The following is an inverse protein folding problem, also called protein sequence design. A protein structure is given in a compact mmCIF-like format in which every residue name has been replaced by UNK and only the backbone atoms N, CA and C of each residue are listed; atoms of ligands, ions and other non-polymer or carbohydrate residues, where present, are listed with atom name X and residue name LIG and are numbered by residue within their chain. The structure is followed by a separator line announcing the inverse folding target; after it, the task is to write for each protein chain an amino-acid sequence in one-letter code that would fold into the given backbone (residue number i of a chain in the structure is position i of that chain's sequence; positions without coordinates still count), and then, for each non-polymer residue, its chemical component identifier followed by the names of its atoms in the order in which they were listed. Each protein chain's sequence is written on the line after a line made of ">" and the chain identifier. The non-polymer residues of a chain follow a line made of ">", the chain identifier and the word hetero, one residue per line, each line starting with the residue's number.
data_IF_814337647231
#
_entry.id   IF_814337647231
#
_cell.length_a   1.000
_cell.length_b   1.000
_cell.length_c   1.000
_cell.angle_alpha   90.00
_cell.angle_beta   90.00
_cell.angle_gamma   90.00
#
_symmetry.space_group_name_H-M   'P 1'
#
loop_
_entity.id
_entity.type
_entity.pdbx_description
1 polymer ?
#
# COMPACT_ATOMS: atom_id res chain seq x y z
N UNK A 1 8.78 -0.69 32.40
CA UNK A 1 8.91 -2.47 31.76
C UNK A 1 7.51 -3.08 31.51
N UNK A 2 6.38 -2.34 31.49
CA UNK A 2 5.39 -3.20 30.73
C UNK A 2 5.45 -2.67 29.06
N UNK A 3 5.83 -1.91 28.41
CA UNK A 3 6.19 -1.97 26.91
C UNK A 3 6.29 -2.98 26.66
N UNK A 4 6.80 -4.30 27.07
CA UNK A 4 6.66 -5.70 26.19
C UNK A 4 5.59 -6.37 26.28
N UNK A 5 5.09 -6.19 27.38
CA UNK A 5 3.68 -6.77 27.26
C UNK A 5 2.42 -6.52 26.49
N UNK A 6 2.52 -4.95 26.34
CA UNK A 6 1.35 -4.30 25.32
C UNK A 6 1.63 -4.56 23.65
N UNK A 7 3.21 -4.61 23.48
CA UNK A 7 3.73 -5.20 22.34
C UNK A 7 2.83 -6.59 21.74
N UNK A 8 3.08 -7.58 22.99
CA UNK A 8 2.83 -8.57 22.85
C UNK A 8 1.75 -8.98 22.50
N UNK A 9 0.62 -8.45 23.52
CA UNK A 9 -1.17 -8.75 22.94
C UNK A 9 -1.38 -8.32 22.02
N UNK A 10 -1.11 -7.06 21.44
CA UNK A 10 -1.39 -6.68 19.61
C UNK A 10 -0.90 -7.72 18.93
N UNK A 11 -0.32 -8.72 18.99
CA UNK A 11 -0.11 -9.79 17.98
C UNK A 11 -1.00 -10.95 17.56
N UNK A 12 -0.97 -10.69 16.70
CA UNK A 12 -2.40 -12.04 16.24
C UNK A 12 -1.72 -13.31 16.36
N UNK A 13 -2.36 -14.50 16.49
CA UNK A 13 -2.10 -15.94 16.79
C UNK A 13 -1.49 -16.59 15.56
N UNK A 14 -0.17 -16.72 15.67
CA UNK A 14 0.92 -17.71 15.02
C UNK A 14 1.70 -16.29 14.01
N UNK A 15 1.81 -15.41 14.39
CA UNK A 15 2.69 -14.08 13.87
C UNK A 15 3.92 -14.20 14.62
N UNK A 16 4.98 -14.05 13.98
CA UNK A 16 6.20 -14.20 14.55
C UNK A 16 6.81 -12.26 14.13
N UNK A 17 7.70 -11.65 15.45
CA UNK A 17 6.98 -10.19 15.11
C UNK A 17 9.08 -10.27 14.37
N UNK A 18 9.10 -9.07 13.64
CA UNK A 18 10.19 -8.87 12.75
C UNK A 18 10.24 -7.37 12.66
N UNK A 19 11.43 -6.93 12.63
CA UNK A 19 12.17 -6.07 12.77
C UNK A 19 11.73 -4.79 10.94
N UNK A 20 11.99 -6.09 10.52
CA UNK A 20 12.56 -5.69 9.01
C UNK A 20 11.48 -6.31 7.68
N UNK A 21 10.79 -5.80 6.64
CA UNK A 21 10.54 -5.83 5.64
C UNK A 21 10.60 -7.30 5.14
N UNK A 22 10.32 -8.78 4.95
CA UNK A 22 10.46 -9.86 4.52
C UNK A 22 10.70 -9.10 3.25
N UNK A 23 11.50 -9.87 2.37
CA UNK A 23 11.27 -9.59 0.32
C UNK A 23 10.99 -10.76 -0.21
N UNK A 24 10.01 -10.86 -0.51
CA UNK A 24 8.98 -11.94 -1.29
C UNK A 24 9.60 -12.12 -2.55
N UNK A 25 10.31 -13.36 -2.28
CA UNK A 25 11.31 -13.70 -3.42
C UNK A 25 12.59 -13.77 -2.66
N UNK A 26 13.66 -13.70 -2.25
CA UNK A 26 14.87 -13.80 -1.42
C UNK A 26 15.43 -14.88 -2.05
N UNK A 27 14.71 -15.90 -2.36
CA UNK A 27 15.94 -16.40 -3.26
C UNK A 27 16.16 -16.45 -4.95
N UNK A 28 15.28 -15.96 -4.89
CA UNK A 28 14.82 -15.49 -6.54
C UNK A 28 15.76 -14.03 -6.81
N UNK A 29 16.45 -14.41 -8.01
CA UNK A 29 17.14 -12.57 -8.41
C UNK A 29 15.43 -11.58 -7.84
N UNK A 30 16.00 -10.62 -7.67
CA UNK A 30 15.10 -9.42 -7.42
C UNK A 30 14.80 -8.33 -8.73
N UNK A 31 13.23 -8.29 -8.77
CA UNK A 31 12.76 -7.26 -10.31
C UNK A 31 13.84 -6.28 -10.49
N UNK A 32 14.19 -5.71 -11.31
CA UNK A 32 14.39 -4.71 -11.75
C UNK A 32 13.66 -3.18 -11.41
N UNK A 33 14.34 -2.59 -10.30
CA UNK A 33 14.00 -1.53 -9.71
C UNK A 33 12.96 -0.68 -11.19
N UNK A 34 12.07 -0.12 -10.36
CA UNK A 34 11.24 0.61 -11.90
C UNK A 34 11.86 2.02 -12.18
N UNK A 35 11.89 2.61 -13.34
CA UNK A 35 12.43 4.21 -12.77
C UNK A 35 11.28 5.13 -13.14
N UNK A 36 11.14 5.85 -12.13
CA UNK A 36 10.25 6.88 -11.43
C UNK A 36 9.33 7.75 -12.13
N UNK A 37 10.35 7.63 -13.29
CA UNK A 37 9.76 9.03 -14.94
C UNK A 37 8.84 7.71 -15.34
N UNK A 38 9.34 6.52 -15.37
CA UNK A 38 7.72 5.33 -16.09
C UNK A 38 6.91 5.16 -15.08
N UNK A 39 6.90 5.32 -13.60
CA UNK A 39 5.91 4.96 -13.32
C UNK A 39 4.55 5.97 -13.19
N UNK A 40 3.21 5.16 -13.09
CA UNK A 40 1.92 5.96 -13.28
C UNK A 40 1.15 5.16 -12.45
N UNK A 41 0.16 6.19 -11.76
CA UNK A 41 -0.93 5.64 -11.07
C UNK A 41 -2.13 6.03 -12.00
N UNK A 42 -2.61 4.92 -12.91
CA UNK A 42 -3.70 4.75 -13.57
C UNK A 42 -5.12 4.30 -12.32
N UNK A 43 -6.15 5.24 -12.33
CA UNK A 43 -7.34 5.29 -11.91
C UNK A 43 -8.43 4.78 -13.46
N UNK A 44 -9.04 3.70 -13.36
CA UNK A 44 -9.84 3.22 -14.37
C UNK A 44 -11.48 2.29 -13.48
N UNK A 45 -11.88 2.46 -14.13
CA UNK A 45 -13.41 1.43 -14.29
C UNK A 45 -12.86 0.20 -15.22
N UNK A 46 -13.61 -0.84 -14.89
CA UNK A 46 -13.61 -1.93 -15.44
C UNK A 46 -13.85 -1.86 -17.19
N UNK A 47 -14.98 -0.65 -17.31
CA UNK A 47 -14.85 -0.32 -18.88
C UNK A 47 -14.04 1.07 -19.60
N UNK A 48 -13.41 1.75 -18.70
CA UNK A 48 -12.58 3.19 -19.22
C UNK A 48 -11.92 3.65 -18.36
N UNK A 49 -10.73 4.24 -18.96
CA UNK A 49 -9.78 5.08 -17.82
C UNK A 49 -10.24 6.05 -17.63
N UNK A 50 -10.23 6.45 -16.58
CA UNK A 50 -10.41 7.47 -15.58
C UNK A 50 -9.77 8.75 -15.84
N UNK A 51 -8.61 8.48 -14.92
CA UNK A 51 -6.99 9.65 -15.10
C UNK A 51 -5.92 8.36 -15.28
N UNK A 52 -4.99 9.34 -15.32
CA UNK A 52 -3.48 8.86 -15.09
C UNK A 52 -2.46 9.91 -14.65
N UNK A 53 -2.10 9.44 -13.55
CA UNK A 53 -0.96 10.64 -12.51
C UNK A 53 0.65 10.17 -12.98
N UNK A 54 1.80 10.91 -12.97
CA UNK A 54 3.05 10.66 -12.98
C UNK A 54 3.42 10.38 -11.32
N UNK A 55 4.69 10.04 -11.12
CA UNK A 55 5.22 9.70 -9.59
C UNK A 55 5.00 11.82 -9.11
N UNK A 56 5.68 12.23 -10.32
CA UNK A 56 5.99 13.96 -9.76
C UNK A 56 4.45 14.25 -8.85
N UNK A 57 3.60 14.09 -10.01
CA UNK A 57 2.28 14.53 -9.57
C UNK A 57 1.31 13.89 -8.39
N UNK A 58 1.47 12.74 -8.19
CA UNK A 58 1.37 11.96 -6.91
C UNK A 58 1.86 12.50 -5.62
N UNK A 59 3.10 13.34 -5.36
CA UNK A 59 4.28 13.60 -5.05
C UNK A 59 3.67 15.09 -4.47
N UNK A 60 3.15 15.58 -5.03
CA UNK A 60 2.51 16.93 -5.29
C UNK A 60 1.09 16.90 -3.84
N UNK A 61 1.00 15.92 -3.53
CA UNK A 61 -0.51 15.54 -2.54
C UNK A 61 0.32 16.06 -1.18
N UNK A 62 -0.20 16.89 -0.37
CA UNK A 62 -0.23 17.01 1.37
C UNK A 62 0.01 15.71 1.87
N UNK A 63 0.78 15.23 2.79
CA UNK A 63 1.05 14.16 3.32
C UNK A 63 1.56 13.75 4.73
N UNK A 64 0.49 12.75 4.89
CA UNK A 64 0.66 12.66 6.48
C UNK A 64 1.79 11.42 6.78
N UNK A 65 1.76 11.33 8.16
CA UNK A 65 2.66 10.50 9.21
C UNK A 65 1.42 9.73 9.95
N UNK A 66 1.22 8.27 9.37
CA UNK A 66 0.55 7.40 9.70
C UNK A 66 1.27 6.51 10.29
N UNK A 67 1.32 5.46 11.88
CA UNK A 67 1.14 4.56 12.84
C UNK A 67 1.29 3.59 12.46
N UNK A 68 1.34 2.22 12.04
CA UNK A 68 0.34 1.50 11.79
C UNK A 68 1.19 -0.19 12.14
N UNK A 69 0.35 -1.31 12.72
CA UNK A 69 0.74 -2.30 12.64
C UNK A 69 0.67 -3.04 11.32
N UNK A 70 1.55 -3.83 10.99
CA UNK A 70 1.47 -4.20 9.13
C UNK A 70 1.45 -6.43 9.94
N UNK A 71 0.88 -6.68 9.36
CA UNK A 71 0.49 -8.44 9.78
C UNK A 71 0.22 -9.11 8.26
N UNK A 72 1.14 -9.99 8.36
CA UNK A 72 1.31 -10.59 6.80
C UNK A 72 1.05 -11.84 6.74
N UNK A 73 -0.14 -12.13 5.99
CA UNK A 73 -0.56 -13.81 5.96
C UNK A 73 0.48 -15.00 5.88
N UNK A 74 1.71 -14.35 5.22
CA UNK A 74 2.92 -15.72 5.35
C UNK A 74 3.38 -15.63 7.15
N UNK A 75 2.64 -15.02 7.80
CA UNK A 75 3.42 -15.21 9.41
C UNK A 75 4.02 -14.30 10.08
N UNK A 76 4.31 -13.19 9.67
CA UNK A 76 5.39 -11.88 9.86
C UNK A 76 4.27 -11.12 10.36
N UNK A 77 4.70 -10.29 11.56
CA UNK A 77 4.20 -9.09 11.95
C UNK A 77 5.35 -7.67 12.27
N UNK A 78 5.43 -6.70 11.52
CA UNK A 78 5.94 -6.05 12.31
C UNK A 78 5.11 -4.20 12.52
N UNK A 79 5.68 -4.35 13.59
CA UNK A 79 4.90 -3.07 14.75
C UNK A 79 5.48 -1.55 14.17
N UNK A 80 4.23 -0.77 15.00
CA UNK A 80 4.44 0.52 14.98
C UNK A 80 5.29 1.01 13.88
N UNK A 81 5.01 0.76 12.06
CA UNK A 81 5.44 0.99 11.18
C UNK A 81 4.76 2.58 10.71
N UNK A 82 5.96 3.72 10.80
CA UNK A 82 5.81 4.45 9.95
C UNK A 82 5.54 4.82 8.32
N UNK A 83 4.54 5.09 8.10
CA UNK A 83 4.43 5.26 7.00
C UNK A 83 3.90 7.08 6.46
N UNK A 84 4.24 7.21 5.35
CA UNK A 84 3.83 9.17 4.72
C UNK A 84 3.30 8.39 3.57
N UNK A 85 1.91 9.00 3.91
CA UNK A 85 0.84 9.04 2.69
C UNK A 85 -0.44 9.97 2.77
N UNK A 86 -1.14 9.96 1.69
CA UNK A 86 -2.51 10.38 2.16
C UNK A 86 -3.79 9.53 1.55
N UNK A 87 -4.82 10.19 2.56
CA UNK A 87 -6.15 9.46 2.12
C UNK A 87 -6.31 9.33 0.61
N UNK A 88 -6.93 7.90 0.26
CA UNK A 88 -7.74 7.95 -1.16
C UNK A 88 -8.81 9.03 -1.50
N UNK A 89 -9.43 9.19 -0.74
CA UNK A 89 -10.88 9.94 -0.39
C UNK A 89 -10.43 11.46 -0.63
N UNK A 90 -9.58 12.00 -0.19
CA UNK A 90 -8.97 13.06 -0.70
C UNK A 90 -7.92 13.23 -1.70
N UNK A 91 -7.66 12.54 -2.27
CA UNK A 91 -7.02 12.66 -3.40
C UNK A 91 -7.84 12.50 -4.33
N UNK A 92 -8.77 11.78 -4.77
CA UNK A 92 -9.92 12.20 -5.32
C UNK A 92 -10.95 13.22 -5.87
N UNK A 93 -11.05 13.95 -3.90
CA UNK A 93 -11.68 15.03 -4.11
C UNK A 93 -10.36 16.27 -5.01
N UNK A 94 -9.02 15.90 -4.25
CA UNK A 94 -8.33 16.98 -5.03
C UNK A 94 -8.03 17.13 -6.24
N UNK A 95 -8.50 16.14 -6.86
CA UNK A 95 -8.55 15.84 -8.69
C UNK A 95 -9.69 15.73 -8.72
N UNK A 96 -10.71 16.45 -8.15
CA UNK A 96 -12.21 16.65 -8.75
C UNK A 96 -12.90 15.16 -9.10
N UNK A 97 -12.38 14.31 -8.97
CA UNK A 97 -12.61 12.73 -9.24
C UNK A 97 -14.08 11.71 -8.68
N UNK A 98 -15.17 11.86 -9.42
CA UNK A 98 -16.20 10.93 -8.90
C UNK A 98 -16.39 9.37 -9.21
N UNK A 99 -16.39 8.96 -8.20
CA UNK A 99 -16.55 7.03 -8.00
C UNK A 99 -18.01 7.49 -8.58
N UNK A 100 -18.05 6.78 -9.52
CA UNK A 100 -19.48 5.98 -10.32
C UNK A 100 -20.35 5.09 -8.39
N UNK A 101 -21.35 5.57 -8.89
CA UNK A 101 -21.97 4.92 -7.76
C UNK A 101 -22.36 3.09 -7.72
N UNK A 102 -22.10 2.92 -9.14
CA UNK A 102 -22.02 1.41 -9.65
C UNK A 102 -21.45 0.50 -8.64
N UNK A 103 -19.88 1.30 -8.69
CA UNK A 103 -18.51 0.75 -8.01
C UNK A 103 -18.86 0.45 -6.68
N UNK A 104 -19.10 -1.04 -6.51
CA UNK A 104 -18.68 -1.59 -5.04
C UNK A 104 -17.13 -1.72 -4.45
N UNK A 105 -16.19 -1.83 -5.34
CA UNK A 105 -15.01 -2.34 -4.58
C UNK A 105 -14.07 -1.28 -5.01
N UNK A 106 -13.16 -1.14 -4.56
CA UNK A 106 -11.25 -0.22 -5.13
C UNK A 106 -10.42 -1.70 -5.14
N UNK A 107 -10.10 -2.02 -6.36
CA UNK A 107 -8.81 -2.71 -6.43
C UNK A 107 -7.29 -2.30 -6.89
N UNK A 108 -6.52 -2.47 -6.20
CA UNK A 108 -5.29 -2.10 -6.60
C UNK A 108 -4.39 -3.22 -6.94
N UNK A 109 -3.60 -3.11 -7.98
CA UNK A 109 -2.79 -3.71 -8.75
C UNK A 109 -1.28 -2.69 -8.91
N UNK A 110 -0.53 -3.30 -8.31
CA UNK A 110 0.52 -3.41 -8.16
C UNK A 110 1.44 -3.82 -9.01
N UNK A 111 2.78 -2.85 -9.53
CA UNK A 111 3.63 -2.99 -10.35
C UNK A 111 4.42 -4.09 -9.86
N UNK A 112 3.98 -5.36 -10.00
CA UNK A 112 5.04 -6.86 -9.64
C UNK A 112 5.03 -7.69 -10.12
N UNK A 113 6.06 -8.09 -10.64
CA UNK A 113 6.44 -9.68 -11.05
C UNK A 113 5.74 -10.89 -11.07
N UNK A 114 5.30 -10.22 -9.81
CA UNK A 114 3.78 -11.97 -9.55
C UNK A 114 2.65 -11.31 -9.28
N UNK A 115 2.19 -10.54 -9.99
CA UNK A 115 0.77 -9.42 -10.36
C UNK A 115 -0.02 -9.71 -8.84
N UNK A 116 0.86 -9.15 -7.61
CA UNK A 116 0.01 -9.26 -6.74
C UNK A 116 -1.36 -7.79 -6.82
N UNK A 117 -1.90 -8.23 -5.85
CA UNK A 117 -3.52 -7.38 -5.94
C UNK A 117 -4.08 -7.52 -4.81
N UNK A 118 -4.83 -6.30 -4.31
CA UNK A 118 -5.71 -6.23 -3.58
C UNK A 118 -7.18 -5.55 -3.65
N UNK A 119 -7.99 -6.17 -3.27
CA UNK A 119 -9.32 -5.31 -3.58
C UNK A 119 -10.01 -5.34 -2.05
N UNK A 120 -10.51 -3.92 -1.47
CA UNK A 120 -11.30 -3.27 -0.28
C UNK A 120 -12.62 -3.17 -0.91
#
# INVERSE_FOLDING_TARGET
>A
MNADKSHQERLPPGQVLTRKFPVVGEKVAAPPLMDPAEWRLELATPDHSIAEFTYPQVLQMPRETLSMDVHCVTGWSRKNTKFQGFMLREFLAYHMIEIPLSCAFVRFLAYSARGHDTSI
#
